data_IF_067183965198
#
_entry.id   IF_067183965198
#
_cell.length_a   1.000
_cell.length_b   1.000
_cell.length_c   1.000
_cell.angle_alpha   90.00
_cell.angle_beta   90.00
_cell.angle_gamma   90.00
#
_symmetry.space_group_name_H-M   'P 1'
#
loop_
_entity.id
_entity.type
_entity.pdbx_description
1 polymer ?
#
# COMPACT_ATOMS: atom_id res chain seq x y z
N UNK A 1 -35.08 6.91 19.73
CA UNK A 1 -34.20 7.75 20.27
C UNK A 1 -32.93 6.71 20.58
N UNK A 2 -32.98 5.27 21.14
CA UNK A 2 -31.91 4.72 21.52
C UNK A 2 -30.89 4.50 20.67
N UNK A 3 -30.73 4.55 19.15
CA UNK A 3 -30.32 4.26 18.16
C UNK A 3 -29.90 5.18 17.30
N UNK A 4 -30.37 6.69 17.51
CA UNK A 4 -29.67 7.91 17.08
C UNK A 4 -28.69 8.01 18.11
N UNK A 5 -28.41 8.00 19.40
CA UNK A 5 -27.41 7.76 20.53
C UNK A 5 -26.25 7.15 20.66
N UNK A 6 -26.52 5.69 19.55
CA UNK A 6 -25.80 4.93 19.10
C UNK A 6 -25.46 5.10 18.24
N UNK A 7 -25.67 5.78 17.22
CA UNK A 7 -24.77 5.93 15.88
C UNK A 7 -24.29 7.69 15.96
N UNK A 8 -24.65 8.23 17.25
CA UNK A 8 -23.87 9.57 17.41
C UNK A 8 -22.76 9.61 18.12
N UNK A 9 -22.95 8.55 19.07
CA UNK A 9 -21.60 7.78 19.88
C UNK A 9 -20.42 7.42 18.97
N UNK A 10 -21.18 6.51 17.78
CA UNK A 10 -20.53 5.51 17.25
C UNK A 10 -19.76 6.84 15.89
N UNK A 11 -20.38 7.94 15.57
CA UNK A 11 -20.39 9.01 14.69
C UNK A 11 -18.97 9.95 15.35
N UNK A 12 -19.05 10.11 16.68
CA UNK A 12 -18.24 10.67 17.46
C UNK A 12 -16.78 9.98 17.59
N UNK A 13 -16.83 8.81 17.67
CA UNK A 13 -15.79 7.57 17.77
C UNK A 13 -14.99 7.35 16.67
N UNK A 14 -16.10 7.40 15.46
CA UNK A 14 -15.22 7.30 13.97
C UNK A 14 -14.54 8.51 13.62
N UNK A 15 -15.10 9.83 13.66
CA UNK A 15 -14.21 10.90 14.26
C UNK A 15 -13.04 10.42 14.84
N UNK A 16 -13.48 10.64 16.20
CA UNK A 16 -11.19 10.23 16.79
C UNK A 16 -11.33 9.19 15.94
N UNK A 17 -11.61 8.34 15.63
CA UNK A 17 -10.45 6.84 14.92
C UNK A 17 -10.12 7.55 13.67
N UNK A 18 -10.75 8.42 12.57
CA UNK A 18 -10.19 9.10 11.45
C UNK A 18 -9.18 10.07 11.82
N UNK A 19 -9.12 10.85 12.69
CA UNK A 19 -8.22 11.60 13.91
C UNK A 19 -6.91 11.30 14.10
N UNK A 20 -7.46 9.66 14.95
CA UNK A 20 -6.20 8.70 15.11
C UNK A 20 -5.20 8.44 14.37
N UNK A 21 -5.93 7.77 13.18
CA UNK A 21 -5.33 7.32 11.99
C UNK A 21 -4.73 8.33 11.15
N UNK A 22 -5.24 9.53 10.92
CA UNK A 22 -4.36 10.75 9.92
C UNK A 22 -3.03 10.93 11.39
N UNK A 23 -3.08 10.00 12.38
CA UNK A 23 -1.75 10.89 13.65
C UNK A 23 -1.26 9.53 13.66
N UNK A 24 -1.14 8.81 13.06
CA UNK A 24 0.11 7.65 13.29
C UNK A 24 0.94 8.30 12.43
N UNK A 25 1.27 10.05 12.70
CA UNK A 25 2.40 10.84 12.20
C UNK A 25 3.16 10.75 13.51
N UNK A 26 4.20 10.20 13.10
CA UNK A 26 5.10 10.07 14.53
C UNK A 26 6.24 11.60 14.51
N UNK A 27 5.08 12.68 15.32
CA UNK A 27 5.44 13.87 15.17
C UNK A 27 6.77 13.57 16.63
N UNK A 28 8.32 13.36 16.44
CA UNK A 28 9.05 13.01 17.63
C UNK A 28 10.10 12.91 16.67
N UNK A 29 11.59 12.85 17.51
CA UNK A 29 12.86 12.56 17.26
C UNK A 29 12.42 10.92 17.52
N UNK A 30 11.73 10.41 18.24
CA UNK A 30 11.41 8.67 18.51
C UNK A 30 10.71 7.97 17.88
N UNK A 31 11.46 7.51 16.82
CA UNK A 31 10.61 6.45 15.49
C UNK A 31 9.74 5.26 16.82
N UNK A 32 8.47 6.19 17.12
CA UNK A 32 7.52 4.85 18.21
C UNK A 32 6.03 5.24 17.90
N UNK A 33 5.40 4.41 17.97
CA UNK A 33 3.73 4.46 18.05
C UNK A 33 3.41 4.69 19.20
N UNK A 34 2.94 5.46 19.53
CA UNK A 34 1.84 5.70 21.29
C UNK A 34 0.82 6.18 20.74
N UNK A 35 -0.40 5.49 21.07
CA UNK A 35 -1.48 5.87 21.07
C UNK A 35 -2.02 6.72 21.96
N UNK A 36 -1.73 6.60 23.47
CA UNK A 36 -2.28 7.65 24.24
C UNK A 36 -1.36 8.78 24.01
N UNK A 37 -0.07 8.58 23.49
CA UNK A 37 0.49 10.57 23.32
C UNK A 37 -0.62 10.69 21.74
N UNK A 38 -0.93 10.10 21.32
CA UNK A 38 -1.40 9.92 19.28
C UNK A 38 -2.68 10.99 20.09
N UNK A 39 -3.75 10.23 21.02
CA UNK A 39 -5.10 10.33 21.34
C UNK A 39 -4.53 11.91 22.44
N UNK A 40 -3.60 12.22 23.15
CA UNK A 40 -3.56 13.56 23.87
C UNK A 40 -3.14 14.58 22.40
N UNK A 41 -2.33 14.61 21.78
CA UNK A 41 -1.99 15.61 21.06
C UNK A 41 -2.91 16.20 19.72
N UNK A 42 -3.88 15.05 20.01
CA UNK A 42 -5.56 14.96 18.95
C UNK A 42 -6.36 16.12 19.66
N UNK A 43 -6.72 15.52 20.69
CA UNK A 43 -7.88 15.32 21.36
C UNK A 43 -7.73 16.22 22.50
N UNK A 44 -6.49 16.86 22.81
CA UNK A 44 -5.80 17.40 24.25
C UNK A 44 -6.26 17.52 25.46
N UNK A 45 -7.76 17.91 26.24
CA UNK A 45 -7.95 17.60 27.59
C UNK A 45 -9.18 16.33 27.00
N UNK A 46 -9.79 16.57 25.77
CA UNK A 46 -10.88 15.57 25.94
C UNK A 46 -10.29 14.28 25.48
N UNK A 47 -9.17 13.95 25.62
CA UNK A 47 -8.34 12.42 25.49
C UNK A 47 -8.80 11.72 26.76
N UNK A 48 -9.26 12.23 27.74
CA UNK A 48 -9.55 11.84 29.35
C UNK A 48 -10.93 11.07 28.90
N UNK A 49 -11.63 11.61 28.05
CA UNK A 49 -12.85 11.28 28.00
C UNK A 49 -12.87 9.85 26.57
N UNK A 50 -11.89 9.51 26.14
CA UNK A 50 -11.82 8.22 25.50
C UNK A 50 -12.21 6.86 26.75
N UNK A 51 -12.99 6.18 26.31
CA UNK A 51 -12.99 4.89 27.01
C UNK A 51 -11.45 4.09 27.44
N UNK A 52 -10.84 3.95 28.41
CA UNK A 52 -9.97 2.93 28.61
C UNK A 52 -9.84 1.64 27.35
N UNK A 53 -11.37 0.92 27.68
CA UNK A 53 -11.84 -0.24 26.46
C UNK A 53 -10.99 -0.28 25.43
N UNK A 54 -11.02 0.90 24.41
CA UNK A 54 -11.27 1.43 23.40
C UNK A 54 -9.67 1.72 23.06
N UNK A 55 -9.15 2.24 23.70
CA UNK A 55 -7.56 2.50 23.81
C UNK A 55 -6.75 1.21 23.78
N UNK A 56 -7.21 0.20 24.68
CA UNK A 56 -6.61 -1.18 24.97
C UNK A 56 -7.14 -1.64 23.69
N UNK A 57 -8.07 -1.66 22.81
CA UNK A 57 -8.48 -2.70 21.71
C UNK A 57 -7.63 -1.69 21.00
N UNK A 58 -7.62 -0.22 20.76
CA UNK A 58 -6.77 0.47 19.46
C UNK A 58 -5.28 -0.53 19.21
N UNK A 59 -4.43 -0.11 20.87
CA UNK A 59 -3.39 -0.80 20.73
C UNK A 59 -3.00 -2.46 20.47
N UNK A 60 -4.28 -3.05 20.81
CA UNK A 60 -4.27 -4.53 20.67
C UNK A 60 -4.64 -4.61 19.13
N UNK A 61 -4.97 -4.20 18.36
CA UNK A 61 -5.48 -4.03 16.47
C UNK A 61 -4.38 -3.70 15.70
N UNK A 62 -3.57 -2.36 16.88
CA UNK A 62 -2.18 -2.13 16.08
C UNK A 62 -1.12 -2.47 16.25
N UNK A 63 -0.90 -3.73 17.36
CA UNK A 63 0.10 -4.75 17.89
C UNK A 63 1.01 -4.00 18.06
N UNK A 64 1.13 -2.66 19.20
CA UNK A 64 1.95 -1.43 18.93
C UNK A 64 2.69 -1.77 19.95
N UNK A 65 3.21 -2.70 20.51
CA UNK A 65 4.53 -3.58 20.86
C UNK A 65 5.28 -3.91 19.88
N UNK A 66 4.63 -4.75 19.17
CA UNK A 66 5.42 -5.82 18.12
C UNK A 66 5.98 -4.38 17.13
N UNK A 67 5.32 -3.32 16.54
CA UNK A 67 5.46 -2.38 15.92
C UNK A 67 7.00 -1.64 16.58
N UNK A 68 6.47 -1.47 17.89
CA UNK A 68 7.69 -0.69 18.51
C UNK A 68 8.66 -1.38 19.04
N UNK A 69 8.67 -2.88 18.90
CA UNK A 69 9.74 -3.47 19.09
C UNK A 69 10.81 -3.65 17.73
N UNK A 70 10.31 -3.39 16.46
CA UNK A 70 11.03 -3.42 15.13
C UNK A 70 11.84 -1.63 15.08
N UNK A 71 10.66 -0.56 15.11
CA UNK A 71 11.01 0.89 14.97
C UNK A 71 12.00 1.36 16.29
N UNK A 72 12.13 0.83 17.53
CA UNK A 72 12.82 1.16 18.41
C UNK A 72 13.99 0.15 18.47
N UNK A 73 13.98 -1.22 17.99
CA UNK A 73 14.77 -2.15 17.86
C UNK A 73 15.44 -1.71 16.50
N UNK A 74 15.54 -2.88 15.65
CA UNK A 74 16.78 -3.27 14.65
C UNK A 74 15.73 -1.79 13.34
N UNK A 75 14.69 -1.71 13.36
CA UNK A 75 14.38 -0.93 12.47
C UNK A 75 15.08 0.79 12.64
N UNK A 76 15.57 0.95 14.12
CA UNK A 76 16.04 2.37 14.27
C UNK A 76 17.17 2.72 13.38
N UNK A 77 17.27 4.25 13.09
CA UNK A 77 17.73 4.68 11.74
C UNK A 77 18.15 4.30 10.71
N UNK A 78 17.21 3.16 10.53
CA UNK A 78 17.29 2.48 8.81
C UNK A 78 16.37 3.12 8.47
N UNK A 79 16.78 3.35 6.69
CA UNK A 79 16.41 4.06 5.66
C UNK A 79 16.08 3.48 4.52
N UNK A 80 15.33 3.40 3.65
CA UNK A 80 14.78 2.76 2.54
C UNK A 80 15.17 1.34 1.93
N UNK A 81 15.58 0.87 1.64
CA UNK A 81 16.08 -0.72 1.41
C UNK A 81 16.47 -1.47 2.36
N UNK A 82 17.40 -0.87 3.20
CA UNK A 82 17.67 -1.40 4.61
C UNK A 82 16.35 -1.91 5.60
N UNK A 83 15.40 -0.17 5.65
CA UNK A 83 14.15 -0.39 6.44
C UNK A 83 13.29 -1.43 5.78
N UNK A 84 12.83 -1.63 4.26
CA UNK A 84 12.35 -2.69 4.21
C UNK A 84 12.41 -4.08 4.15
N UNK A 85 13.90 -4.56 4.26
CA UNK A 85 14.11 -5.57 4.92
C UNK A 85 14.38 -5.44 5.83
N UNK A 86 14.74 -5.52 7.12
CA UNK A 86 14.29 -5.27 7.95
C UNK A 86 12.65 -5.48 8.92
N UNK A 87 11.76 -5.11 7.85
CA UNK A 87 10.11 -5.42 8.00
C UNK A 87 10.16 -6.25 7.42
N UNK A 88 10.88 -6.68 6.04
CA UNK A 88 10.11 -7.92 6.11
C UNK A 88 10.70 -9.48 6.92
N UNK A 89 12.11 -8.88 7.35
CA UNK A 89 12.84 -9.78 8.72
C UNK A 89 11.53 -10.26 9.45
N UNK A 90 11.12 -9.13 9.81
CA UNK A 90 10.00 -8.95 11.49
C UNK A 90 8.95 -9.53 11.25
N UNK A 91 8.61 -9.61 9.74
CA UNK A 91 7.03 -10.29 9.08
C UNK A 91 8.00 -12.13 8.98
N UNK A 92 8.90 -12.07 8.50
CA UNK A 92 9.36 -13.29 8.83
C UNK A 92 8.95 -13.91 7.62
N UNK A 93 8.59 -13.53 6.45
CA UNK A 93 7.81 -13.72 5.48
C UNK A 93 8.85 -14.05 4.25
N UNK A 94 8.11 -15.71 3.57
CA UNK A 94 8.71 -16.20 2.31
C UNK A 94 8.24 -15.56 1.43
N UNK A 95 9.36 -15.45 0.15
CA UNK A 95 8.95 -15.00 -0.83
C UNK A 95 9.34 -15.67 -1.78
N UNK A 96 8.63 -16.45 -2.78
CA UNK A 96 8.91 -16.81 -4.56
C UNK A 96 8.76 -15.78 -4.89
N UNK A 97 10.07 -15.34 -5.75
CA UNK A 97 10.07 -14.25 -6.54
C UNK A 97 10.34 -15.12 -8.39
N UNK A 98 9.27 -14.74 -8.87
CA UNK A 98 9.56 -15.15 -10.54
C UNK A 98 8.80 -14.19 -11.27
N UNK A 99 9.23 -14.35 -12.38
CA UNK A 99 8.96 -13.51 -14.00
C UNK A 99 8.28 -14.47 -15.20
N UNK A 100 7.81 -14.15 -15.37
CA UNK A 100 6.39 -15.24 -16.48
C UNK A 100 6.68 -14.17 -18.43
N UNK A 101 7.62 -14.40 -18.95
CA UNK A 101 8.23 -14.11 -19.70
C UNK A 101 7.51 -14.94 -21.26
N UNK A 102 6.73 -14.07 -21.92
CA UNK A 102 6.17 -14.95 -23.14
C UNK A 102 5.58 -16.62 -22.69
N UNK A 103 4.91 -16.33 -21.44
CA UNK A 103 4.16 -17.55 -20.95
C UNK A 103 5.56 -18.70 -20.29
N UNK A 104 6.61 -18.13 -20.17
CA UNK A 104 7.92 -19.32 -19.27
C UNK A 104 7.53 -17.97 -17.97
N UNK A 105 7.56 -19.31 -17.32
CA UNK A 105 8.30 -19.22 -15.91
C UNK A 105 9.09 -19.29 -15.18
N UNK A 106 10.23 -18.02 -14.66
CA UNK A 106 11.48 -18.42 -14.52
C UNK A 106 11.84 -17.87 -12.88
N UNK A 107 12.21 -18.41 -12.41
CA UNK A 107 12.45 -17.96 -10.92
C UNK A 107 13.32 -17.06 -11.18
N UNK A 108 13.24 -15.99 -9.93
CA UNK A 108 14.33 -14.62 -9.96
C UNK A 108 13.78 -13.14 -10.79
N UNK A 109 14.28 -12.35 -10.95
CA UNK A 109 14.18 -11.48 -11.89
C UNK A 109 15.09 -11.23 -13.20
N UNK A 110 15.82 -11.98 -13.23
CA UNK A 110 17.35 -11.94 -14.54
C UNK A 110 16.60 -11.74 -15.27
N UNK A 111 15.37 -12.27 -16.20
CA UNK A 111 14.70 -11.72 -17.54
C UNK A 111 13.88 -10.47 -17.32
N UNK A 112 13.88 -9.80 -16.15
CA UNK A 112 13.46 -8.48 -16.54
C UNK A 112 15.15 -7.71 -16.49
N UNK A 113 14.88 -6.35 -17.94
CA UNK A 113 15.16 -5.69 -18.03
C UNK A 113 15.90 -4.73 -17.11
N UNK A 114 17.13 -4.25 -16.75
CA UNK A 114 17.82 -3.12 -15.86
C UNK A 114 17.29 -1.97 -16.57
N UNK A 115 17.88 -1.37 -15.41
CA UNK A 115 17.93 0.45 -15.86
C UNK A 115 19.21 1.04 -17.11
N UNK A 116 19.36 0.29 -17.83
CA UNK A 116 20.44 0.28 -19.13
C UNK A 116 19.63 1.44 -20.15
N UNK A 117 21.22 2.39 -20.14
CA UNK A 117 20.49 3.27 -21.22
C UNK A 117 19.35 4.49 -20.27
N UNK A 118 19.54 4.50 -19.55
CA UNK A 118 18.60 5.36 -18.73
C UNK A 118 16.85 4.81 -19.03
N UNK A 119 16.64 4.29 -19.17
CA UNK A 119 15.41 3.45 -19.09
C UNK A 119 14.84 3.23 -17.98
N UNK A 120 13.49 3.94 -17.11
CA UNK A 120 12.84 3.50 -16.27
C UNK A 120 11.57 3.12 -16.44
N UNK A 121 10.74 2.30 -15.53
CA UNK A 121 9.70 1.48 -15.72
C UNK A 121 8.49 2.35 -14.83
N UNK A 122 7.54 1.98 -14.99
CA UNK A 122 6.20 1.95 -14.22
C UNK A 122 5.51 0.32 -14.02
N UNK A 123 6.10 0.76 -12.71
CA UNK A 123 6.04 -1.28 -12.17
C UNK A 123 4.80 -1.01 -11.07
N UNK A 124 3.82 -2.07 -11.91
CA UNK A 124 2.35 -1.44 -11.16
C UNK A 124 1.97 -3.46 -10.60
N UNK A 125 1.27 -3.00 -9.70
CA UNK A 125 0.98 -4.48 -8.98
C UNK A 125 -0.35 -4.29 -8.51
N UNK A 126 -1.45 -5.40 -8.45
CA UNK A 126 -2.12 -5.82 -7.39
C UNK A 126 -1.84 -5.22 -6.02
N UNK A 127 -3.06 -5.38 -4.66
CA UNK A 127 -2.51 -4.84 -3.44
C UNK A 127 -3.54 -5.66 -2.53
N UNK A 128 -3.09 -6.89 -2.56
CA UNK A 128 -4.10 -7.90 -1.96
C UNK A 128 -4.06 -7.83 -0.21
N UNK A 129 -2.92 -7.30 0.18
CA UNK A 129 -2.60 -7.17 1.58
C UNK A 129 -2.59 -5.71 1.99
N UNK A 130 -2.55 -4.68 1.54
CA UNK A 130 -2.62 -3.60 1.81
C UNK A 130 -1.45 -3.14 2.86
N UNK A 131 -0.29 -3.94 3.19
CA UNK A 131 1.07 -3.45 4.03
C UNK A 131 2.30 -4.23 3.58
N UNK A 132 1.89 -5.27 3.88
CA UNK A 132 3.16 -6.11 3.21
C UNK A 132 3.48 -6.53 1.83
N UNK A 133 2.57 -6.52 0.63
CA UNK A 133 2.82 -6.25 -0.19
C UNK A 133 3.96 -5.08 -0.54
N UNK A 134 3.39 -4.38 0.20
CA UNK A 134 4.32 -2.83 -0.64
C UNK A 134 5.43 -3.09 0.30
N UNK A 135 5.68 -3.84 1.01
CA UNK A 135 6.95 -3.66 1.93
C UNK A 135 7.88 -4.88 1.00
N UNK A 136 7.34 -6.11 0.77
CA UNK A 136 7.75 -7.22 0.21
C UNK A 136 8.02 -6.41 -1.79
N UNK A 137 7.24 -6.15 -2.05
CA UNK A 137 6.97 -5.70 -3.17
C UNK A 137 8.66 -4.27 -3.46
N UNK A 138 8.61 -3.36 -2.73
CA UNK A 138 9.77 -2.31 -2.42
C UNK A 138 10.89 -3.15 -2.22
N UNK A 139 11.08 -4.19 -1.27
CA UNK A 139 12.71 -4.49 -1.38
C UNK A 139 12.94 -5.15 -2.20
N UNK A 140 12.05 -6.19 -3.28
CA UNK A 140 12.94 -6.69 -4.56
C UNK A 140 12.85 -5.50 -5.20
N UNK A 141 12.03 -4.77 -5.79
CA UNK A 141 12.12 -3.88 -6.59
C UNK A 141 13.46 -2.93 -5.96
N UNK A 142 14.24 -2.38 -4.80
CA UNK A 142 14.96 -2.05 -4.73
C UNK A 142 16.24 -2.49 -4.57
N UNK A 143 16.37 -4.34 -4.14
CA UNK A 143 17.57 -5.08 -4.61
C UNK A 143 17.71 -5.56 -6.51
N UNK A 144 16.54 -5.37 -7.29
CA UNK A 144 16.92 -5.44 -8.83
C UNK A 144 16.95 -3.95 -9.30
N UNK A 145 16.85 -2.78 -8.89
CA UNK A 145 17.48 -1.64 -9.43
C UNK A 145 18.06 -0.77 -8.16
N UNK A 146 19.26 -1.03 -7.77
CA UNK A 146 20.11 -0.81 -6.87
C UNK A 146 18.87 0.63 -6.28
N UNK A 147 17.55 0.15 -5.56
CA UNK A 147 16.80 1.63 -4.64
C UNK A 147 16.38 2.71 -5.81
N UNK A 148 17.11 2.16 -7.46
CA UNK A 148 16.07 3.42 -8.25
C UNK A 148 14.72 2.98 -8.27
N UNK A 149 14.00 3.45 -7.34
CA UNK A 149 12.70 3.27 -7.36
C UNK A 149 11.61 4.22 -6.59
N UNK A 150 10.81 5.02 -6.55
CA UNK A 150 9.59 5.49 -6.02
C UNK A 150 8.26 5.31 -5.69
N UNK A 151 7.91 5.12 -4.63
CA UNK A 151 6.02 4.50 -4.43
C UNK A 151 5.40 5.82 -4.22
N UNK A 152 4.46 5.71 -5.54
CA UNK A 152 3.04 6.40 -5.41
C UNK A 152 1.95 6.22 -3.84
N UNK A 153 2.26 6.87 -3.18
CA UNK A 153 1.89 6.52 -1.94
C UNK A 153 0.81 7.18 -1.00
N UNK A 154 -0.32 6.93 -0.11
CA UNK A 154 -1.25 7.68 0.50
C UNK A 154 -0.19 8.73 1.72
N UNK A 155 -0.27 9.72 2.13
CA UNK A 155 1.01 10.45 2.49
C UNK A 155 0.74 9.64 4.01
N UNK A 156 -0.08 9.10 4.58
CA UNK A 156 0.02 8.73 5.81
C UNK A 156 1.58 7.50 6.21
N UNK A 157 1.72 7.15 4.81
CA UNK A 157 3.20 6.17 4.72
C UNK A 157 4.12 7.27 4.85
N UNK A 158 4.08 8.67 4.87
CA UNK A 158 5.39 9.54 5.13
C UNK A 158 5.77 9.52 6.52
N UNK A 159 4.93 9.51 7.35
CA UNK A 159 4.81 9.10 8.75
C UNK A 159 5.60 7.94 9.17
N UNK A 160 6.56 7.06 8.16
CA UNK A 160 7.41 6.12 8.63
C UNK A 160 8.71 6.47 7.83
N UNK A 161 9.47 6.82 8.82
CA UNK A 161 10.43 8.00 8.16
C UNK A 161 11.63 6.95 7.78
N UNK A 162 11.29 5.59 7.91
CA UNK A 162 12.51 4.47 7.23
C UNK A 162 11.86 4.66 5.55
N UNK A 163 10.39 4.72 5.45
CA UNK A 163 10.47 4.53 4.10
C UNK A 163 9.90 5.42 3.15
N UNK A 164 9.71 6.88 4.15
CA UNK A 164 9.98 8.38 3.39
C UNK A 164 10.43 8.61 2.31
N UNK A 165 12.42 8.37 2.22
CA UNK A 165 12.83 8.63 1.37
C UNK A 165 12.81 7.97 -0.40
N UNK A 166 12.04 6.92 -0.07
CA UNK A 166 11.20 6.02 -1.46
C UNK A 166 9.91 6.56 -1.38
N UNK A 167 8.94 7.29 -0.97
CA UNK A 167 7.75 7.66 -0.97
C UNK A 167 7.66 8.96 -1.90
N UNK A 168 6.70 9.15 -2.38
CA UNK A 168 6.20 10.67 -3.15
C UNK A 168 4.16 10.35 -2.80
N UNK A 169 4.56 11.32 -1.65
CA UNK A 169 2.62 11.19 -1.28
C UNK A 169 1.65 11.87 -2.61
N UNK A 170 0.96 10.95 -2.37
CA UNK A 170 -0.45 11.01 -3.03
C UNK A 170 -1.75 11.72 -1.88
N UNK A 171 -1.66 13.10 -1.35
CA UNK A 171 -2.86 13.32 -1.05
C UNK A 171 -3.81 14.33 -1.74
N UNK A 172 -5.21 14.36 -2.04
CA UNK A 172 -6.15 15.72 -2.21
C UNK A 172 -6.61 16.14 -1.65
N UNK A 173 -6.61 16.59 -0.71
CA UNK A 173 -7.15 16.94 0.44
C UNK A 173 -5.76 17.77 1.31
N UNK A 174 -6.22 18.92 1.50
CA UNK A 174 -5.51 19.51 2.40
C UNK A 174 -4.50 20.15 2.08
N UNK A 175 -3.40 20.92 2.41
CA UNK A 175 -2.11 21.94 2.04
C UNK A 175 -1.53 21.60 0.87
N UNK A 176 -1.05 19.94 1.06
CA UNK A 176 -0.26 19.41 -0.75
C UNK A 176 -1.10 18.81 -1.50
N UNK A 177 -2.57 19.09 -1.47
CA UNK A 177 -3.40 19.12 -2.70
C UNK A 177 -3.43 19.75 -3.92
N UNK A 178 -2.56 21.42 -3.71
CA UNK A 178 -2.05 21.62 -5.32
C UNK A 178 -0.66 21.80 -5.57
N UNK A 179 0.27 20.35 -4.82
CA UNK A 179 1.54 20.34 -5.25
C UNK A 179 1.76 19.01 -5.45
N UNK A 180 0.57 17.95 -5.37
CA UNK A 180 0.23 17.12 -5.63
C UNK A 180 0.45 16.60 -7.11
N UNK A 181 -0.29 17.26 -8.35
CA UNK A 181 0.48 16.52 -9.67
C UNK A 181 1.79 17.15 -9.59
N UNK A 182 2.11 18.03 -9.50
CA UNK A 182 4.09 18.32 -9.60
C UNK A 182 4.70 17.71 -8.66
N UNK A 183 4.47 17.04 -8.13
CA UNK A 183 5.41 15.77 -6.96
C UNK A 183 4.92 14.35 -8.26
N UNK A 184 3.69 13.99 -8.65
CA UNK A 184 3.45 12.82 -9.62
C UNK A 184 4.39 13.02 -10.64
N UNK A 185 4.45 14.31 -11.83
CA UNK A 185 5.16 15.15 -12.81
C UNK A 185 6.85 14.22 -12.12
N UNK A 186 6.98 15.17 -11.02
CA UNK A 186 8.42 14.64 -10.75
C UNK A 186 8.96 13.47 -10.43
N UNK A 187 7.94 12.64 -10.00
CA UNK A 187 8.08 11.37 -9.56
C UNK A 187 8.35 10.62 -10.71
N UNK A 188 7.66 10.71 -12.23
CA UNK A 188 7.81 10.26 -13.73
C UNK A 188 9.30 10.75 -14.30
N UNK A 189 9.55 11.66 -13.88
CA UNK A 189 10.73 12.70 -14.47
C UNK A 189 11.87 12.54 -13.85
N UNK A 190 11.49 11.22 -12.81
CA UNK A 190 13.16 11.10 -12.06
C UNK A 190 13.78 10.25 -12.63
N UNK A 191 14.76 9.74 -12.30
CA UNK A 191 15.96 8.57 -13.25
C UNK A 191 15.32 7.57 -12.00
N UNK A 192 14.28 7.32 -11.69
CA UNK A 192 13.90 6.42 -10.88
C UNK A 192 12.46 5.12 -11.66
N UNK A 193 12.51 3.90 -11.42
CA UNK A 193 11.23 2.99 -11.38
C UNK A 193 10.29 3.89 -10.41
N UNK A 194 8.60 4.00 -10.88
CA UNK A 194 7.66 4.65 -10.41
C UNK A 194 7.10 2.80 -9.88
N UNK A 195 6.80 3.03 -8.98
CA UNK A 195 5.96 1.93 -8.10
C UNK A 195 4.42 2.49 -7.75
N UNK A 196 3.72 1.61 -7.88
CA UNK A 196 1.91 2.01 -7.72
C UNK A 196 1.26 1.06 -7.76
N UNK A 197 0.22 0.97 -6.84
CA UNK A 197 -0.70 0.12 -7.10
C UNK A 197 -1.93 1.22 -7.12
N UNK A 198 -2.91 0.90 -8.34
CA UNK A 198 -3.50 1.78 -9.18
C UNK A 198 -4.80 1.87 -8.48
N UNK A 199 -5.29 0.63 -7.91
CA UNK A 199 -6.55 0.43 -7.16
C UNK A 199 -6.25 1.67 -6.02
N UNK A 200 -5.40 2.07 -5.46
CA UNK A 200 -5.33 3.05 -4.08
C UNK A 200 -6.04 2.53 -3.13
N UNK A 201 -6.28 0.84 -3.02
CA UNK A 201 -6.92 0.37 -1.44
C UNK A 201 -6.33 -0.93 -2.12
N UNK A 202 -6.39 -1.58 -0.94
CA UNK A 202 -6.11 -3.47 -1.12
C UNK A 202 -7.20 -3.63 -1.41
N UNK A 203 -7.33 -5.00 -1.91
CA UNK A 203 -8.60 -5.89 -2.56
C UNK A 203 -9.64 -5.70 -1.94
N UNK A 204 -10.59 -6.09 -2.43
CA UNK A 204 -12.37 -5.83 -1.29
C UNK A 204 -12.91 -7.80 -2.00
N UNK A 205 -13.41 -8.14 -1.16
CA UNK A 205 -14.31 -9.24 -1.73
C UNK A 205 -15.41 -8.90 -2.66
N UNK A 206 -16.03 -9.14 -3.30
CA UNK A 206 -16.98 -9.31 -4.37
C UNK A 206 -18.12 -9.80 -3.91
N UNK A 207 -19.49 -8.96 -5.04
CA UNK A 207 -20.75 -10.04 -4.14
C UNK A 207 -20.31 -11.21 -4.83
N UNK A 208 -20.19 -11.93 -5.68
CA UNK A 208 -19.26 -12.89 -6.66
C UNK A 208 -18.47 -13.99 -5.86
N UNK A 209 -18.27 -13.01 -4.34
CA UNK A 209 -17.47 -14.21 -3.16
C UNK A 209 -15.49 -13.50 -3.90
N UNK A 210 -15.59 -13.28 -4.88
CA UNK A 210 -14.30 -13.40 -5.81
C UNK A 210 -13.35 -11.76 -4.73
N UNK A 211 -11.75 -12.61 -4.67
CA UNK A 211 -11.38 -10.91 -3.89
C UNK A 211 -10.17 -10.81 -5.32
N UNK A 212 -10.37 -9.33 -5.59
CA UNK A 212 -9.86 -8.59 -6.51
C UNK A 212 -9.88 -7.09 -6.29
N UNK A 213 -8.72 -6.58 -6.47
CA UNK A 213 -8.71 -5.30 -6.49
C UNK A 213 -10.00 -4.58 -7.16
N UNK A 214 -10.61 -3.43 -6.76
CA UNK A 214 -11.62 -2.55 -7.46
C UNK A 214 -11.15 -1.61 -8.52
N UNK A 215 -12.03 -1.16 -9.52
CA UNK A 215 -11.06 -0.37 -10.72
C UNK A 215 -9.81 0.43 -10.63
N UNK A 216 -9.11 -0.20 -11.69
CA UNK A 216 -7.67 0.75 -11.60
C UNK A 216 -7.81 2.31 -12.03
N UNK A 217 -7.26 2.86 -11.57
CA UNK A 217 -7.05 4.49 -11.67
C UNK A 217 -6.17 4.19 -13.00
N UNK A 218 -6.50 5.31 -14.25
CA UNK A 218 -5.85 5.69 -15.14
C UNK A 218 -4.20 6.96 -15.53
N UNK A 219 -4.25 7.18 -14.18
CA UNK A 219 -2.69 7.61 -14.20
C UNK A 219 -1.69 7.12 -14.40
N UNK A 220 -1.41 5.75 -14.25
CA UNK A 220 -0.17 5.46 -14.60
C UNK A 220 0.28 5.17 -15.93
N UNK A 221 -0.97 4.45 -16.69
CA UNK A 221 -1.43 5.02 -18.48
C UNK A 221 -0.93 6.21 -18.75
N UNK A 222 -1.46 7.33 -18.22
CA UNK A 222 -1.47 8.16 -18.52
C UNK A 222 0.20 9.34 -18.49
N UNK A 223 1.00 8.47 -17.49
CA UNK A 223 1.49 8.99 -17.15
C UNK A 223 3.02 8.27 -17.73
N UNK A 224 3.00 6.74 -17.67
CA UNK A 224 3.34 6.06 -18.76
C UNK A 224 3.89 6.22 -20.32
N UNK A 225 2.72 7.10 -20.58
CA UNK A 225 2.60 7.55 -22.02
C UNK A 225 3.45 8.94 -22.07
N UNK A 226 2.83 9.88 -21.37
CA UNK A 226 3.85 11.03 -21.66
C UNK A 226 4.71 11.02 -20.96
N UNK A 227 5.94 9.92 -20.49
CA UNK A 227 7.20 9.92 -19.94
C UNK A 227 8.08 8.64 -20.76
N UNK A 228 7.07 8.08 -21.86
CA UNK A 228 7.56 7.00 -22.71
C UNK A 228 8.34 5.73 -21.61
N UNK A 229 7.84 5.50 -20.63
CA UNK A 229 7.68 4.55 -20.18
C UNK A 229 7.22 3.28 -19.85
N UNK A 230 8.11 2.09 -20.13
CA UNK A 230 7.26 0.92 -19.95
C UNK A 230 6.57 0.73 -18.88
N UNK A 231 5.25 -0.33 -18.69
CA UNK A 231 4.58 -0.91 -17.78
C UNK A 231 5.25 -2.19 -17.35
N UNK A 232 5.77 -2.72 -16.38
CA UNK A 232 5.58 -3.85 -15.50
C UNK A 232 4.72 -4.36 -14.99
N UNK A 233 3.88 -5.32 -15.36
CA UNK A 233 2.50 -6.13 -14.52
C UNK A 233 3.39 -6.50 -13.25
N UNK A 234 2.50 -6.83 -12.12
CA UNK A 234 3.26 -7.54 -11.33
C UNK A 234 1.98 -8.15 -10.36
N UNK A 235 1.82 -9.41 -10.21
CA UNK A 235 0.86 -9.98 -8.94
C UNK A 235 1.22 -10.32 -8.19
N UNK A 236 0.72 -10.04 -7.22
CA UNK A 236 1.08 -10.28 -5.64
C UNK A 236 0.16 -11.28 -5.25
N UNK A 237 0.32 -12.30 -4.80
CA UNK A 237 -0.50 -13.63 -3.87
C UNK A 237 -0.56 -13.57 -2.50
N UNK A 238 -1.81 -13.91 -2.55
CA UNK A 238 -2.04 -13.45 -0.93
C UNK A 238 -3.40 -12.59 -0.41
N UNK A 239 -3.92 -13.30 0.60
CA UNK A 239 -5.42 -12.22 0.75
C UNK A 239 -5.69 -12.04 2.15
N UNK A 240 -6.19 -10.96 2.51
CA UNK A 240 -6.81 -10.83 4.04
C UNK A 240 -7.46 -11.61 4.74
N UNK A 241 -7.51 -12.10 6.29
CA UNK A 241 -9.08 -12.40 6.59
C UNK A 241 -10.54 -12.22 6.21
N UNK A 242 -11.30 -13.25 5.82
CA UNK A 242 -12.47 -12.83 5.40
C UNK A 242 -13.01 -11.78 7.17
N UNK A 243 -12.77 -11.51 8.56
CA UNK A 243 -12.63 -10.91 8.97
C UNK A 243 -12.82 -9.11 8.46
N UNK A 244 -11.72 -9.34 7.90
CA UNK A 244 -11.03 -8.00 7.37
C UNK A 244 -12.14 -7.46 6.24
N UNK A 245 -12.16 -8.33 4.91
CA UNK A 245 -13.26 -8.57 4.25
C UNK A 245 -14.91 -7.49 4.79
N UNK A 246 -15.10 -8.41 5.85
CA UNK A 246 -16.38 -8.48 6.01
C UNK A 246 -16.84 -6.85 6.59
N UNK A 247 -15.80 -6.52 7.48
CA UNK A 247 -15.74 -4.95 8.33
C UNK A 247 -15.75 -4.33 7.21
N UNK A 248 -15.15 -4.11 5.98
CA UNK A 248 -14.85 -3.38 4.98
C UNK A 248 -16.36 -3.47 4.00
N UNK A 249 -16.95 -4.43 3.96
CA UNK A 249 -18.13 -4.79 3.37
C UNK A 249 -19.39 -4.13 4.06
N UNK A 250 -19.25 -4.30 5.54
CA UNK A 250 -20.23 -3.39 6.42
C UNK A 250 -20.56 -1.75 6.48
N UNK A 251 -19.11 -1.46 6.62
CA UNK A 251 -18.47 0.06 6.29
C UNK A 251 -19.21 0.62 5.34
N UNK A 252 -18.77 -0.63 3.76
CA UNK A 252 -19.58 0.09 2.58
C UNK A 252 -20.86 0.06 2.74
N UNK A 253 -21.86 -0.77 3.51
CA UNK A 253 -23.14 -1.17 3.09
C UNK A 253 -24.24 -0.15 4.28
N UNK A 254 -23.18 0.18 5.22
CA UNK A 254 -23.25 1.42 6.50
C UNK A 254 -23.02 2.90 6.06
N UNK A 255 -22.41 2.93 4.96
CA UNK A 255 -21.86 4.62 4.28
C UNK A 255 -21.06 5.23 5.42
N UNK A 256 -20.47 4.11 6.16
CA UNK A 256 -19.00 5.00 7.11
C UNK A 256 -18.11 5.62 6.06
N UNK A 257 -18.07 6.90 6.25
CA UNK A 257 -17.34 7.44 5.50
C UNK A 257 -15.88 7.13 5.61
N UNK A 258 -15.91 6.83 7.21
CA UNK A 258 -13.94 6.03 7.82
C UNK A 258 -14.41 4.87 6.94
N UNK A 259 -12.55 4.29 6.60
CA UNK A 259 -12.44 3.11 6.34
C UNK A 259 -11.41 2.22 7.70
N UNK A 260 -12.24 1.58 8.58
CA UNK A 260 -12.33 1.24 9.95
C UNK A 260 -11.50 -0.32 9.29
N UNK A 261 -11.72 -0.57 8.18
CA UNK A 261 -11.01 -1.61 7.69
C UNK A 261 -9.46 -1.65 7.62
N UNK A 262 -8.70 -0.12 7.43
CA UNK A 262 -7.44 0.15 7.30
C UNK A 262 -6.90 0.22 8.69
N UNK A 263 -7.78 0.26 9.84
CA UNK A 263 -7.28 -0.24 11.27
C UNK A 263 -6.68 -1.03 11.34
N UNK A 264 -7.39 -2.56 10.77
CA UNK A 264 -7.05 -3.57 10.95
C UNK A 264 -5.89 -4.25 9.91
N UNK A 265 -5.60 -3.54 9.11
CA UNK A 265 -3.78 -3.58 8.18
C UNK A 265 -2.90 -4.32 8.99
N UNK A 266 -2.79 -3.83 10.33
CA UNK A 266 -1.81 -3.96 10.95
C UNK A 266 -2.19 -5.23 11.53
N UNK A 267 -3.01 -6.12 11.68
CA UNK A 267 -3.45 -6.85 12.84
C UNK A 267 -3.58 -8.02 11.23
N UNK A 268 -3.88 -7.62 10.39
CA UNK A 268 -3.75 -8.63 9.02
C UNK A 268 -2.42 -8.82 8.93
N UNK A 269 -1.10 -7.74 9.01
CA UNK A 269 0.20 -8.12 8.92
C UNK A 269 0.75 -9.13 9.73
N UNK A 270 0.31 -9.04 11.04
CA UNK A 270 0.75 -9.38 12.04
C UNK A 270 0.19 -10.95 11.75
N UNK A 271 -0.80 -11.51 11.48
CA UNK A 271 -1.69 -12.87 11.28
C UNK A 271 -0.98 -13.19 10.38
N UNK A 272 -0.33 -12.48 9.30
CA UNK A 272 -0.15 -13.30 7.83
C UNK A 272 1.92 -13.13 7.77
N UNK A 273 2.37 -13.32 9.14
CA UNK A 273 3.66 -13.52 9.30
C UNK A 273 3.63 -15.14 9.24
N UNK A 274 5.33 -14.93 8.87
CA UNK A 274 5.74 -16.40 8.42
C UNK A 274 5.08 -17.00 7.06
N UNK A 275 4.22 -16.51 6.64
CA UNK A 275 3.40 -17.38 4.96
C UNK A 275 4.40 -17.21 4.28
N UNK A 276 4.39 -17.62 3.24
CA UNK A 276 5.05 -17.60 1.80
C UNK A 276 3.81 -16.51 0.62
N UNK A 277 4.17 -15.99 -0.03
CA UNK A 277 3.91 -15.33 -0.91
C UNK A 277 4.74 -15.55 -2.35
N UNK A 278 3.77 -15.33 -3.03
CA UNK A 278 4.43 -16.01 -4.74
C UNK A 278 4.14 -14.17 -5.21
N UNK A 279 5.22 -13.81 -6.11
CA UNK A 279 5.10 -12.22 -6.94
C UNK A 279 5.85 -12.67 -7.92
N UNK A 280 4.61 -12.07 -9.30
CA UNK A 280 5.36 -12.72 -10.63
C UNK A 280 5.19 -11.50 -10.98
N UNK A 281 6.43 -11.38 -11.75
CA UNK A 281 6.70 -10.04 -12.78
C UNK A 281 6.25 -10.55 -13.72
N UNK A 282 5.43 -9.72 -14.80
CA UNK A 282 5.22 -10.03 -16.38
C UNK A 282 6.06 -9.59 -17.26
N UNK A 283 6.03 -9.45 -18.52
CA UNK A 283 6.68 -8.88 -19.28
C UNK A 283 6.38 -7.47 -19.31
N UNK A 284 7.37 -6.07 -19.40
CA UNK A 284 7.33 -5.02 -19.54
C UNK A 284 6.70 -4.74 -20.95
N UNK A 285 4.94 -4.18 -20.99
CA UNK A 285 4.54 -3.45 -22.03
C UNK A 285 5.23 -2.28 -22.28
N UNK A 286 5.02 -2.05 -23.90
CA UNK A 286 5.92 -1.04 -24.59
C UNK A 286 4.50 -0.01 -24.34
N UNK A 287 5.00 1.31 -23.95
CA UNK A 287 4.13 2.29 -23.56
C UNK A 287 3.18 2.77 -24.84
N UNK A 288 4.19 2.39 -26.29
CA UNK A 288 3.45 3.17 -27.50
C UNK A 288 2.25 1.84 -27.55
N UNK A 289 1.73 0.71 -26.41
CA UNK A 289 0.93 -0.23 -26.50
C UNK A 289 -0.17 0.95 -26.27
N UNK A 290 0.06 1.58 -25.41
CA UNK A 290 -1.60 2.46 -25.01
C UNK A 290 -2.05 3.62 -26.14
N UNK A 291 -2.23 3.12 -26.98
CA UNK A 291 -2.96 4.37 -28.03
C UNK A 291 -4.47 4.50 -28.17
N UNK A 292 -4.60 4.96 -29.23
CA UNK A 292 -5.85 6.06 -28.73
C UNK A 292 -7.17 4.39 -29.27
N UNK A 293 -6.82 3.62 -28.95
CA UNK A 293 -7.79 2.26 -29.65
C UNK A 293 -8.78 2.23 -28.54
N UNK A 294 -8.56 2.50 -27.09
CA UNK A 294 -8.92 2.44 -25.76
C UNK A 294 -8.67 3.69 -25.54
N UNK A 295 -9.75 3.89 -24.12
CA UNK A 295 -9.77 5.09 -23.24
C UNK A 295 -8.33 4.66 -22.67
N UNK A 296 -7.96 5.82 -21.72
CA UNK A 296 -6.69 5.88 -20.82
C UNK A 296 -7.55 4.68 -19.52
N UNK A 297 -8.62 4.74 -19.60
CA UNK A 297 -9.27 4.06 -18.11
C UNK A 297 -9.12 2.73 -18.65
N UNK A 298 -9.60 2.08 -19.88
CA UNK A 298 -9.96 0.82 -20.64
C UNK A 298 -8.42 0.05 -20.38
N UNK A 299 -7.42 0.65 -20.78
CA UNK A 299 -6.22 0.45 -21.10
C UNK A 299 -5.55 -0.21 -19.61
N UNK A 300 -6.36 0.85 -18.07
CA UNK A 300 -6.24 0.70 -17.24
C UNK A 300 -6.59 -0.56 -16.54
N UNK A 301 -7.59 -1.04 -16.85
CA UNK A 301 -8.53 -2.47 -16.56
C UNK A 301 -7.97 -3.58 -17.45
N UNK A 302 -7.42 -3.30 -18.78
CA UNK A 302 -6.95 -4.34 -19.46
C UNK A 302 -5.47 -4.71 -19.23
N UNK A 303 -4.74 -3.58 -18.78
CA UNK A 303 -3.44 -4.08 -17.51
C UNK A 303 -3.61 -5.00 -16.27
N UNK A 304 -4.94 -4.34 -15.65
CA UNK A 304 -5.77 -4.79 -14.38
C UNK A 304 -5.63 -6.54 -14.82
N UNK A 305 -6.23 -6.70 -16.01
CA UNK A 305 -6.49 -7.99 -16.65
C UNK A 305 -5.40 -9.01 -16.46
N UNK A 306 -4.01 -8.17 -17.44
CA UNK A 306 -2.72 -8.89 -17.38
C UNK A 306 -1.74 -9.24 -16.00
N UNK A 307 -2.23 -8.25 -15.31
CA UNK A 307 -1.86 -8.84 -14.01
C UNK A 307 -2.49 -9.99 -13.09
N UNK A 308 -3.64 -10.05 -13.20
CA UNK A 308 -4.96 -11.42 -12.58
C UNK A 308 -4.06 -12.53 -13.56
N UNK A 309 -3.71 -12.47 -14.73
CA UNK A 309 -3.87 -13.71 -15.73
C UNK A 309 -1.90 -14.20 -15.39
N UNK A 310 -1.08 -13.46 -14.76
CA UNK A 310 0.09 -13.92 -14.17
C UNK A 310 -0.08 -14.63 -13.14
N UNK A 311 -1.51 -15.12 -12.40
CA UNK A 311 -1.89 -16.18 -11.31
C UNK A 311 -1.99 -17.57 -11.98
N UNK A 312 -2.76 -17.41 -13.20
CA UNK A 312 -2.96 -18.34 -13.77
C UNK A 312 -1.95 -19.28 -14.23
N UNK A 313 -1.31 -20.05 -13.59
CA UNK A 313 -0.27 -21.44 -13.92
C UNK A 313 -1.05 -21.92 -15.23
N UNK A 314 -0.15 -21.94 -16.27
CA UNK A 314 -0.33 -22.61 -17.36
C UNK A 314 -0.44 -24.31 -17.05
N UNK A 315 -1.88 -24.61 -17.30
CA UNK A 315 -2.63 -26.13 -17.44
C UNK A 315 -1.84 -26.82 -17.81
#
# INVERSE_FOLDING_TARGET
MKNQVFLWFLEKDLIILHEIFLVMAIEGEEFRVDIDKILKDKLGKKSVLVPKFLVSWLKKILHQEWMNGYLCGNGKGKVGMEWLDGSLDLLNCKLNVQTNINGVLQEGLDALPGNEGGRYFTIVSNHPLGGQDGVALGSIICHKYDSKMVYLVNDILMNFKGLAPLCVPINKTGRNGRDFPKMVEAAFQSDRNVVMFPAGLCSRKGEDGIIKDIDWKKTFITKSVQYHRDVIPVHFSGQNSDRFYNIARWCKRLHIKFNIAMLYLADEMYKNRGKTFTVTFGEPIPWQTFDKSKTPHEWAQWVKGKVYDLDKQPR
#
